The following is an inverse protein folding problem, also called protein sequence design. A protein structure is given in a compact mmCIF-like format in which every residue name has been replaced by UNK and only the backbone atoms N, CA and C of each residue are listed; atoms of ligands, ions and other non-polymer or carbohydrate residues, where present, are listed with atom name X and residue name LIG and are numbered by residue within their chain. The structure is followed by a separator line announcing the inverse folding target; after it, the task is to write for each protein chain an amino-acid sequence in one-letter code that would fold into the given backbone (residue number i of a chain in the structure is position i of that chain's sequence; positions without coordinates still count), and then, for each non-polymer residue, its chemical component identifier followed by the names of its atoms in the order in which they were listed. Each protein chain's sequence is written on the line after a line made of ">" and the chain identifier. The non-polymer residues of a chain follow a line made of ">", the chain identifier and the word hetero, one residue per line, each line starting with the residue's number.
data_IF_600802909868
#
_entry.id   IF_600802909868
#
_cell.length_a   1.000
_cell.length_b   1.000
_cell.length_c   1.000
_cell.angle_alpha   90.00
_cell.angle_beta   90.00
_cell.angle_gamma   90.00
#
_symmetry.space_group_name_H-M   'P 1'
#
loop_
_entity.id
_entity.type
_entity.pdbx_description
1 polymer ?
#
# COMPACT_ATOMS: atom_id res chain seq x y z
N UNK A 1 -12.56 -51.64 26.62
CA UNK A 1 -12.35 -50.93 25.34
C UNK A 1 -13.46 -49.17 24.76
N UNK A 2 -14.58 -49.37 25.80
CA UNK A 2 -15.27 -48.01 25.25
C UNK A 2 -14.92 -46.52 25.99
N UNK A 3 -13.81 -46.87 26.86
CA UNK A 3 -13.29 -45.15 27.94
C UNK A 3 -12.50 -44.41 27.17
N UNK A 4 -11.56 -45.38 26.05
CA UNK A 4 -10.63 -45.14 25.19
C UNK A 4 -11.34 -44.67 23.72
N UNK A 5 -12.39 -44.93 23.66
CA UNK A 5 -13.10 -44.18 22.02
C UNK A 5 -13.60 -43.11 22.43
N UNK A 6 -14.33 -43.28 23.90
CA UNK A 6 -14.60 -41.47 24.11
C UNK A 6 -13.81 -40.47 24.20
N UNK A 7 -12.59 -41.00 25.14
CA UNK A 7 -11.30 -39.89 25.05
C UNK A 7 -10.78 -39.59 23.92
N UNK A 8 -10.40 -40.14 22.82
CA UNK A 8 -10.71 -39.80 21.36
C UNK A 8 -11.61 -38.91 21.13
N UNK A 9 -12.72 -39.32 21.23
CA UNK A 9 -13.74 -38.26 20.38
C UNK A 9 -13.58 -36.67 20.89
N UNK A 10 -13.52 -36.75 22.33
CA UNK A 10 -13.52 -35.42 22.98
C UNK A 10 -11.93 -34.77 22.57
N UNK A 11 -10.89 -35.00 22.71
CA UNK A 11 -9.50 -34.95 22.08
C UNK A 11 -9.68 -34.54 20.85
N UNK A 12 -10.11 -35.58 19.84
CA UNK A 12 -10.79 -34.59 18.27
C UNK A 12 -11.34 -33.57 17.90
N UNK A 13 -12.36 -33.58 19.16
CA UNK A 13 -13.84 -32.27 18.99
C UNK A 13 -13.27 -30.93 19.36
N UNK A 14 -12.03 -31.22 20.92
CA UNK A 14 -11.29 -30.42 21.27
C UNK A 14 -9.99 -29.12 19.84
N UNK A 15 -9.44 -30.28 19.05
CA UNK A 15 -8.40 -30.04 18.26
C UNK A 15 -8.89 -29.27 17.20
N UNK A 16 -10.88 -29.55 17.03
CA UNK A 16 -11.02 -28.95 15.75
C UNK A 16 -11.84 -27.46 16.50
N UNK A 17 -12.25 -27.59 17.77
CA UNK A 17 -12.19 -25.74 17.97
C UNK A 17 -11.41 -25.00 17.74
N UNK A 18 -9.92 -25.37 18.27
CA UNK A 18 -8.74 -24.67 18.10
C UNK A 18 -8.37 -23.98 17.03
N UNK A 19 -9.20 -24.78 15.89
CA UNK A 19 -8.72 -24.71 14.39
C UNK A 19 -9.76 -23.51 14.05
N UNK A 20 -10.20 -22.79 14.62
CA UNK A 20 -11.43 -22.09 14.10
C UNK A 20 -10.84 -20.33 14.19
N UNK A 21 -9.87 -19.97 14.71
CA UNK A 21 -9.64 -18.62 14.13
C UNK A 21 -8.35 -18.63 13.30
N UNK A 22 -8.56 -19.40 12.08
CA UNK A 22 -7.64 -18.80 10.80
C UNK A 22 -9.09 -17.35 10.57
N UNK A 23 -8.17 -16.50 10.57
CA UNK A 23 -9.15 -14.88 10.57
C UNK A 23 -8.92 -14.64 9.18
N UNK A 24 -10.05 -15.54 8.36
CA UNK A 24 -10.25 -14.83 7.31
C UNK A 24 -9.54 -13.75 6.48
N UNK A 25 -9.30 -13.45 5.51
CA UNK A 25 -8.71 -11.72 5.07
C UNK A 25 -10.17 -11.29 4.73
N UNK A 26 -10.45 -10.08 5.58
CA UNK A 26 -11.96 -9.16 5.89
C UNK A 26 -11.42 -8.18 4.74
N UNK A 27 -10.24 -7.57 5.27
CA UNK A 27 -9.86 -6.27 3.76
C UNK A 27 -9.19 -6.40 2.83
N UNK A 28 -9.55 -6.84 1.78
CA UNK A 28 -7.91 -6.88 0.42
C UNK A 28 -8.26 -5.45 0.12
N UNK A 29 -7.03 -4.75 0.32
CA UNK A 29 -6.76 -3.73 -0.85
C UNK A 29 -6.06 -3.69 -1.51
N UNK A 30 -6.69 -3.49 -2.99
CA UNK A 30 -5.68 -3.96 -4.32
C UNK A 30 -5.06 -2.36 -4.27
N UNK A 31 -3.67 -2.69 -4.42
CA UNK A 31 -3.13 -1.54 -4.95
C UNK A 31 -2.11 -1.80 -5.91
N UNK A 32 -2.02 -1.17 -7.09
CA UNK A 32 -1.82 -0.80 -8.50
C UNK A 32 -0.32 0.18 -8.57
N UNK A 33 0.56 -0.23 -9.26
CA UNK A 33 1.75 0.49 -9.44
C UNK A 33 2.58 0.31 -10.62
N UNK A 34 3.10 1.16 -11.13
CA UNK A 34 4.02 1.17 -12.47
C UNK A 34 5.61 0.39 -12.18
N UNK A 35 6.01 0.46 -10.69
CA UNK A 35 7.13 0.08 -10.48
C UNK A 35 7.32 -1.91 -10.84
N UNK A 36 8.54 -2.46 -11.50
CA UNK A 36 8.59 -3.76 -12.09
C UNK A 36 8.34 -4.46 -10.58
N UNK A 37 8.14 -5.76 -11.31
CA UNK A 37 8.04 -6.87 -10.48
C UNK A 37 9.63 -6.48 -9.98
N UNK A 38 10.06 -7.49 -8.55
CA UNK A 38 11.45 -7.53 -7.94
C UNK A 38 12.43 -6.56 -7.95
N UNK A 39 11.73 -4.93 -8.13
CA UNK A 39 12.31 -3.78 -7.97
C UNK A 39 11.99 -3.28 -6.73
N UNK A 40 13.06 -2.43 -5.74
CA UNK A 40 13.28 -2.12 -4.17
C UNK A 40 11.60 -1.49 -3.47
N UNK A 41 10.77 -1.38 -4.68
CA UNK A 41 9.49 -0.25 -4.17
C UNK A 41 8.62 -1.69 -3.82
N UNK A 42 8.62 -3.05 -4.80
CA UNK A 42 7.75 -4.02 -4.87
C UNK A 42 7.40 -4.62 -3.54
N UNK A 43 9.43 -5.18 -2.95
CA UNK A 43 9.81 -5.58 -2.15
C UNK A 43 9.39 -4.78 -0.53
N UNK A 44 9.34 -3.71 -0.87
CA UNK A 44 9.32 -2.81 0.57
C UNK A 44 7.80 -2.56 0.45
N UNK A 45 6.56 -3.21 -0.34
CA UNK A 45 5.55 -2.85 -0.33
C UNK A 45 4.82 -4.59 0.27
N UNK A 46 5.71 -5.29 -0.59
CA UNK A 46 5.42 -6.51 0.13
C UNK A 46 5.50 -7.05 1.79
N UNK A 47 6.87 -6.10 1.82
CA UNK A 47 6.93 -5.84 3.54
C UNK A 47 5.98 -5.39 4.25
N UNK A 48 5.77 -4.57 3.91
CA UNK A 48 4.42 -3.56 3.94
C UNK A 48 3.26 -4.20 4.66
N UNK A 49 2.49 -5.20 3.29
CA UNK A 49 1.73 -6.08 3.73
C UNK A 49 1.92 -7.06 4.85
N UNK A 50 2.98 -7.19 4.62
CA UNK A 50 3.18 -8.51 6.35
C UNK A 50 3.39 -7.80 7.05
N UNK A 51 3.67 -6.42 7.45
CA UNK A 51 3.56 -5.82 8.61
C UNK A 51 2.12 -5.47 9.13
N UNK A 52 1.41 -5.37 7.60
CA UNK A 52 0.25 -4.91 8.04
C UNK A 52 -0.88 -5.94 8.48
N UNK A 53 -0.31 -7.26 7.67
CA UNK A 53 -0.90 -8.31 8.22
C UNK A 53 -1.05 -9.02 9.55
N UNK A 54 0.24 -8.98 9.54
CA UNK A 54 0.39 -8.98 11.66
C UNK A 54 -0.18 -8.48 12.33
N UNK A 55 -0.42 -6.54 12.47
CA UNK A 55 -0.48 -5.94 12.74
C UNK A 55 -1.92 -6.22 13.37
N UNK A 56 -3.04 -6.31 12.00
CA UNK A 56 -4.31 -6.23 11.66
C UNK A 56 -5.15 -7.57 12.73
N UNK A 57 -4.16 -8.66 12.76
CA UNK A 57 -4.29 -10.47 12.80
C UNK A 57 -4.70 -10.90 11.80
N UNK A 58 -4.52 -10.72 10.79
CA UNK A 58 -5.06 -11.14 8.98
C UNK A 58 -6.04 -10.33 9.06
N UNK A 59 -6.80 -9.13 9.39
CA UNK A 59 -8.02 -8.76 9.17
C UNK A 59 -8.05 -7.58 7.89
N UNK A 60 -6.62 -7.39 6.97
CA UNK A 60 -6.28 -6.02 6.53
C UNK A 60 -4.86 -6.77 5.34
N UNK A 61 -5.04 -6.45 4.12
CA UNK A 61 -3.92 -6.98 3.14
C UNK A 61 -3.82 -6.59 2.08
N UNK A 62 -3.18 -5.94 1.10
CA UNK A 62 -3.01 -5.92 -0.08
C UNK A 62 -2.37 -7.32 -0.92
N UNK A 63 -3.53 -6.81 -2.37
CA UNK A 63 -3.60 -7.64 -3.18
C UNK A 63 -2.61 -7.04 -4.03
N UNK A 64 -1.35 -7.10 -4.67
CA UNK A 64 -0.02 -6.13 -5.58
C UNK A 64 -0.47 -6.55 -6.67
N UNK A 65 -0.23 -5.41 -7.67
CA UNK A 65 -0.11 -5.09 -9.63
C UNK A 65 0.52 -4.32 -9.34
N UNK A 66 1.81 -4.68 -9.87
CA UNK A 66 3.26 -4.35 -10.11
C UNK A 66 2.93 -3.90 -12.08
N UNK A 67 4.25 -2.96 -12.39
CA UNK A 67 4.46 -3.32 -13.56
C UNK A 67 3.33 -2.69 -14.02
N UNK A 68 2.34 -1.95 -13.98
CA UNK A 68 1.60 -1.10 -14.76
C UNK A 68 0.26 -2.20 -15.13
N UNK A 69 0.29 -3.43 -14.79
CA UNK A 69 -0.95 -4.30 -15.28
C UNK A 69 -2.39 -4.02 -15.24
N UNK A 70 -2.18 -3.31 -14.49
CA UNK A 70 -3.71 -2.00 -13.98
C UNK A 70 -3.77 -0.99 -15.00
N UNK A 71 -2.95 -0.75 -15.72
CA UNK A 71 -3.04 0.29 -16.67
C UNK A 71 -1.94 1.91 -15.77
N UNK A 72 -1.59 2.96 -16.81
CA UNK A 72 -1.03 3.95 -16.42
C UNK A 72 -1.44 4.34 -15.27
N UNK A 73 -1.14 5.58 -14.57
CA UNK A 73 -1.28 6.40 -13.68
C UNK A 73 -2.45 6.76 -13.56
N UNK A 74 -2.70 7.61 -14.70
CA UNK A 74 -4.58 7.86 -15.02
C UNK A 74 -5.65 6.45 -14.91
N UNK A 75 -5.41 5.68 -15.44
CA UNK A 75 -6.11 4.59 -15.17
C UNK A 75 -6.43 4.26 -14.04
N UNK A 76 -4.92 4.00 -13.47
CA UNK A 76 -5.26 3.49 -12.07
C UNK A 76 -6.22 4.30 -10.94
N UNK A 77 -6.18 5.70 -11.05
CA UNK A 77 -6.97 7.13 -10.17
C UNK A 77 -8.01 6.81 -10.57
N UNK A 78 -8.67 6.62 -11.88
CA UNK A 78 -9.65 6.22 -12.42
C UNK A 78 -10.30 5.14 -11.80
N UNK A 79 -9.94 3.94 -11.90
CA UNK A 79 -10.51 2.90 -11.16
C UNK A 79 -10.43 2.73 -9.53
N UNK A 80 -9.66 3.21 -8.75
CA UNK A 80 -9.82 3.59 -7.74
C UNK A 80 -11.07 5.00 -7.66
N UNK A 81 -11.17 5.58 -8.33
CA UNK A 81 -12.78 6.51 -7.90
C UNK A 81 -13.76 5.59 -8.49
N UNK A 82 -13.77 4.24 -9.36
CA UNK A 82 -14.57 3.59 -9.39
C UNK A 82 -14.72 2.37 -7.93
N UNK A 83 -14.14 2.46 -7.62
CA UNK A 83 -13.81 0.99 -6.35
C UNK A 83 -13.23 -0.15 -6.92
N UNK A 84 -13.16 0.16 -8.51
CA UNK A 84 -12.69 -1.28 -9.01
C UNK A 84 -10.90 -1.72 -8.01
N UNK A 85 -9.67 -0.53 -7.76
CA UNK A 85 -8.71 -0.38 -7.28
C UNK A 85 -8.69 0.29 -6.20
N UNK A 86 -8.00 0.33 -4.69
CA UNK A 86 -8.24 1.06 -3.43
C UNK A 86 -7.14 1.63 -3.32
N UNK A 87 -5.74 1.56 -3.80
CA UNK A 87 -4.62 2.34 -3.29
C UNK A 87 -3.87 2.56 -4.93
N UNK A 88 -2.89 3.04 -4.69
CA UNK A 88 -1.38 3.03 -5.58
C UNK A 88 -0.43 3.45 -5.55
N UNK A 89 0.77 3.45 -5.56
CA UNK A 89 2.14 3.57 -6.04
C UNK A 89 2.18 4.68 -7.42
N UNK A 90 2.35 6.00 -6.93
CA UNK A 90 2.05 7.11 -7.96
C UNK A 90 3.66 8.18 -8.03
N UNK A 91 3.89 8.20 -9.31
CA UNK A 91 4.77 9.31 -9.74
C UNK A 91 4.45 10.61 -9.68
N UNK A 92 4.95 11.47 -9.98
CA UNK A 92 4.87 12.95 -10.11
C UNK A 92 3.21 12.87 -10.95
N UNK A 93 3.59 12.52 -12.27
CA UNK A 93 2.17 12.51 -13.31
C UNK A 93 1.11 12.29 -12.44
N UNK A 94 0.51 10.80 -11.89
CA UNK A 94 0.06 10.78 -10.77
C UNK A 94 -0.68 11.58 -9.78
N UNK A 95 0.35 11.88 -8.82
CA UNK A 95 0.29 13.06 -7.93
C UNK A 95 -0.32 13.96 -8.42
N UNK A 96 -0.06 14.62 -9.88
CA UNK A 96 -0.60 16.01 -10.14
C UNK A 96 -2.48 15.60 -10.65
N UNK A 97 -3.13 14.30 -10.65
CA UNK A 97 -3.91 14.36 -10.80
C UNK A 97 -4.90 14.34 -10.02
N UNK A 98 -3.88 14.16 -8.70
CA UNK A 98 -5.15 13.79 -7.18
C UNK A 98 -4.80 15.56 -6.64
N UNK A 99 -3.41 15.84 -6.46
CA UNK A 99 -2.92 16.60 -5.83
C UNK A 99 -2.03 17.73 -6.23
N UNK A 100 -2.63 18.77 -7.20
CA UNK A 100 -2.36 19.38 -8.50
C UNK A 100 -1.02 20.38 -7.86
N UNK A 101 -1.37 20.97 -6.43
CA UNK A 101 -0.25 21.42 -5.53
C UNK A 101 1.57 20.88 -4.98
N UNK A 102 1.18 19.34 -5.10
CA UNK A 102 2.38 18.64 -4.64
C UNK A 102 3.43 18.70 -6.17
N UNK A 103 2.67 18.91 -7.36
CA UNK A 103 3.62 19.05 -8.62
C UNK A 103 4.76 20.40 -8.21
N UNK A 104 4.79 20.97 -7.37
CA UNK A 104 5.90 21.95 -6.91
C UNK A 104 7.10 21.52 -6.85
N UNK A 105 7.09 20.44 -6.16
CA UNK A 105 7.65 19.06 -6.00
C UNK A 105 8.91 18.74 -6.93
N UNK A 106 8.36 19.14 -7.86
CA UNK A 106 8.80 18.25 -9.43
C UNK A 106 9.64 19.44 -10.25
N UNK A 107 9.61 20.74 -9.31
CA UNK A 107 10.61 22.29 -10.08
C UNK A 107 11.98 22.37 -10.34
N UNK A 108 12.33 21.80 -11.52
CA UNK A 108 14.14 21.50 -11.43
C UNK A 108 14.57 22.53 -10.87
N UNK A 109 15.75 21.98 -10.45
CA UNK A 109 16.93 22.16 -9.31
C UNK A 109 15.99 22.47 -8.05
N UNK A 110 14.88 22.11 -7.77
CA UNK A 110 14.67 22.86 -6.41
C UNK A 110 15.17 22.39 -5.14
N UNK A 111 15.70 21.43 -5.30
CA UNK A 111 16.13 20.63 -4.34
C UNK A 111 17.45 19.90 -5.02
N UNK A 112 18.59 19.64 -3.70
CA UNK A 112 19.94 19.38 -4.07
C UNK A 112 20.36 18.11 -3.20
N UNK A 113 19.63 17.60 -1.88
CA UNK A 113 19.87 16.87 -1.43
C UNK A 113 18.47 16.09 -0.99
N UNK A 114 18.66 15.27 -0.64
CA UNK A 114 17.91 13.96 -0.05
C UNK A 114 17.12 15.09 1.63
N UNK A 115 18.54 15.70 2.35
CA UNK A 115 18.16 16.50 3.60
C UNK A 115 16.84 17.70 2.94
N UNK A 116 17.34 18.30 2.24
CA UNK A 116 16.32 19.30 1.92
C UNK A 116 14.71 18.95 1.41
N UNK A 117 14.85 17.92 0.65
CA UNK A 117 13.68 16.78 0.43
C UNK A 117 12.89 16.26 1.82
N UNK A 118 13.28 15.71 2.10
CA UNK A 118 13.32 15.21 4.04
C UNK A 118 12.74 16.11 4.89
N UNK A 119 13.45 17.55 4.73
CA UNK A 119 12.87 18.97 5.33
C UNK A 119 12.46 19.10 4.76
N UNK A 120 11.29 19.71 3.26
CA UNK A 120 10.12 20.26 2.97
C UNK A 120 9.03 19.58 3.11
N UNK A 121 9.41 17.82 3.05
CA UNK A 121 7.70 16.68 3.03
C UNK A 121 7.53 16.99 4.49
N UNK A 122 8.87 16.92 5.49
CA UNK A 122 7.92 17.10 6.89
C UNK A 122 7.77 18.65 7.26
N UNK A 123 8.19 19.74 6.94
CA UNK A 123 7.84 20.76 7.48
C UNK A 123 6.47 20.89 6.47
N UNK A 124 6.11 20.56 5.75
CA UNK A 124 4.44 20.98 4.55
C UNK A 124 3.73 19.32 4.71
N UNK A 125 3.79 18.68 5.79
CA UNK A 125 3.05 17.38 5.64
C UNK A 125 1.32 17.83 5.86
N UNK A 126 1.23 18.45 6.62
CA UNK A 126 -0.14 18.59 6.84
C UNK A 126 -1.01 19.15 6.04
N UNK A 127 -0.07 20.30 5.05
CA UNK A 127 -0.67 20.80 3.97
C UNK A 127 -0.83 20.07 2.36
N UNK A 128 0.54 18.95 2.62
CA UNK A 128 0.34 17.80 1.21
C UNK A 128 -0.87 17.21 1.79
N UNK A 129 -1.04 16.28 3.13
CA UNK A 129 -2.21 15.43 3.43
C UNK A 129 -3.65 15.85 2.98
N UNK A 130 -3.86 17.10 3.66
CA UNK A 130 -4.90 17.91 2.87
C UNK A 130 -5.22 18.14 1.33
N UNK A 131 -3.84 18.79 0.79
CA UNK A 131 -4.35 17.99 -0.50
C UNK A 131 -4.78 17.18 -1.27
N UNK A 132 -4.12 16.41 -0.54
CA UNK A 132 -4.52 14.71 -1.39
C UNK A 132 -6.21 14.31 -0.90
N UNK A 133 -6.32 14.60 0.48
CA UNK A 133 -7.83 14.39 1.23
C UNK A 133 -8.86 15.54 0.44
N UNK A 134 -8.92 16.76 -0.29
CA UNK A 134 -9.14 17.79 -1.42
C UNK A 134 -9.70 16.74 -2.65
N UNK A 135 -8.63 16.10 -3.11
CA UNK A 135 -8.40 15.09 -4.02
C UNK A 135 -9.42 13.99 -4.03
N UNK A 136 -9.89 13.84 -2.95
CA UNK A 136 -10.44 12.53 -2.43
C UNK A 136 -9.52 11.04 -2.67
N UNK A 137 -8.66 11.35 -1.65
CA UNK A 137 -7.19 10.21 -1.27
C UNK A 137 -6.65 10.28 -0.58
N UNK A 138 -6.22 9.35 0.56
CA UNK A 138 -5.69 9.70 1.79
C UNK A 138 -4.09 9.32 1.16
N UNK A 139 -2.80 10.23 2.08
CA UNK A 139 -1.63 9.80 1.56
C UNK A 139 -0.92 8.72 2.64
N UNK A 140 -0.82 7.60 2.37
CA UNK A 140 0.02 6.72 3.04
C UNK A 140 1.35 7.08 3.26
N UNK A 141 1.97 7.47 2.78
CA UNK A 141 3.47 7.72 2.35
C UNK A 141 4.12 7.97 1.66
N UNK A 142 5.18 8.87 1.33
CA UNK A 142 6.14 8.91 0.29
C UNK A 142 6.91 7.98 0.00
N UNK A 143 7.14 8.23 -1.31
CA UNK A 143 8.31 6.72 -1.72
C UNK A 143 9.10 7.94 -3.23
N UNK A 144 10.41 8.22 -2.70
CA UNK A 144 11.14 8.61 -3.87
C UNK A 144 12.12 7.74 -4.59
N UNK A 145 11.83 8.22 -6.31
CA UNK A 145 12.46 7.64 -6.84
C UNK A 145 13.81 8.26 -7.05
N UNK A 146 14.90 9.25 -6.65
CA UNK A 146 15.55 9.93 -7.01
C UNK A 146 15.85 10.62 -7.64
N UNK A 147 17.11 11.42 -7.94
CA UNK A 147 17.33 12.58 -8.88
C UNK A 147 17.08 12.58 -9.79
N UNK A 148 16.87 13.25 -11.12
CA UNK A 148 16.98 13.12 -12.65
C UNK A 148 18.45 13.29 -12.86
N UNK A 149 19.11 12.48 -13.76
CA UNK A 149 19.97 12.89 -14.40
C UNK A 149 19.60 12.66 -16.10
N UNK A 150 20.89 13.50 -16.62
CA UNK A 150 20.71 13.16 -18.19
C UNK A 150 22.28 12.23 -18.31
N UNK A 151 22.52 11.63 -19.28
CA UNK A 151 23.50 10.60 -19.52
C UNK A 151 23.80 10.35 -21.37
#
# INVERSE_FOLDING_TARGET
>A
MHHSFRTIIILLTILLIGSGMASAQQFTVKFATLAPEGSTWIKIMRDFDKTVREQSNGRVGFKIYAGGVAGDEKDVIRKIRLGQYHSGGLTGVGLGEVAKTVRVLDTPFLFKTYDEVDFILNKFDAEFRKAFEEGGFVLLGWAEVGFVYVY
#
